data_IF_238605646889
#
_entry.id   IF_238605646889
#
_cell.length_a   1.000
_cell.length_b   1.000
_cell.length_c   1.000
_cell.angle_alpha   90.00
_cell.angle_beta   90.00
_cell.angle_gamma   90.00
#
_symmetry.space_group_name_H-M   'P 1'
#
loop_
_entity.id
_entity.type
_entity.pdbx_description
1 polymer ?
#
# COMPACT_ATOMS: atom_id res chain seq x y z
N UNK A 1 -4.39 -16.77 11.61
CA UNK A 1 -3.81 -16.26 10.03
C UNK A 1 -3.47 -14.83 10.00
N UNK A 2 -2.25 -14.14 9.51
CA UNK A 2 -1.95 -12.68 9.70
C UNK A 2 -1.63 -12.19 8.43
N UNK A 3 -2.86 -10.93 8.18
CA UNK A 3 -2.57 -10.60 6.41
C UNK A 3 -1.05 -9.99 6.41
N UNK A 4 -0.75 -10.23 5.29
CA UNK A 4 0.39 -10.30 4.35
C UNK A 4 0.15 -9.73 3.24
N UNK A 5 0.94 -8.48 2.66
CA UNK A 5 1.18 -7.79 1.62
C UNK A 5 1.19 -8.91 0.52
N UNK A 6 0.17 -8.71 -0.79
CA UNK A 6 0.03 -9.51 -1.78
C UNK A 6 0.97 -9.63 -2.40
N UNK A 7 1.77 -8.41 -2.71
CA UNK A 7 2.80 -8.21 -3.91
C UNK A 7 4.09 -8.68 -3.65
N UNK A 8 4.42 -8.50 -2.01
CA UNK A 8 5.94 -8.97 -1.86
C UNK A 8 5.94 -9.72 0.13
N UNK A 9 4.25 -10.32 0.36
CA UNK A 9 4.79 -11.08 1.23
C UNK A 9 4.92 -10.25 3.07
N UNK A 10 5.40 -9.28 2.74
CA UNK A 10 5.45 -8.52 4.12
C UNK A 10 4.35 -8.88 5.07
N UNK A 11 4.60 -9.17 6.44
CA UNK A 11 3.63 -9.61 7.49
C UNK A 11 3.51 -8.64 8.08
N UNK A 12 3.84 -7.25 8.61
CA UNK A 12 3.98 -5.77 8.96
C UNK A 12 3.52 -4.62 8.34
N UNK A 13 2.79 -3.61 8.66
CA UNK A 13 2.29 -2.73 8.49
C UNK A 13 1.48 -2.97 7.30
N UNK A 14 0.53 -3.58 7.66
CA UNK A 14 -0.44 -4.14 6.05
C UNK A 14 -1.82 -2.81 6.16
N UNK A 15 -2.08 -2.18 5.26
CA UNK A 15 -3.37 -1.85 4.98
C UNK A 15 -4.47 -2.53 4.06
N UNK A 16 -5.48 -2.92 4.88
CA UNK A 16 -6.33 -4.12 5.19
C UNK A 16 -7.56 -3.34 3.38
N UNK A 17 -7.43 -2.12 3.65
CA UNK A 17 -8.38 -1.60 1.75
C UNK A 17 -7.65 -1.83 0.71
N UNK A 18 -5.85 -1.75 0.75
CA UNK A 18 -5.27 -1.80 -0.25
C UNK A 18 -4.54 -2.90 -1.03
N UNK A 19 -4.92 -4.13 0.76
CA UNK A 19 -3.89 -5.53 0.27
C UNK A 19 -2.48 -5.64 0.58
N UNK A 20 -1.86 -4.33 0.61
CA UNK A 20 -0.19 -4.06 0.49
C UNK A 20 0.14 -3.89 1.69
N UNK A 21 1.41 -3.72 1.85
CA UNK A 21 2.16 -3.23 2.62
C UNK A 21 2.84 -1.73 2.55
N UNK A 22 2.71 -0.97 3.33
CA UNK A 22 3.31 0.53 3.13
C UNK A 22 4.34 1.41 2.08
N UNK A 23 5.23 -0.13 1.69
CA UNK A 23 6.28 0.55 0.75
C UNK A 23 5.56 -0.08 -0.73
N UNK A 24 4.72 -0.95 -0.81
CA UNK A 24 4.29 -1.10 -1.95
C UNK A 24 3.46 0.04 -1.90
N UNK A 25 2.47 0.54 -1.31
CA UNK A 25 1.59 1.16 -1.58
C UNK A 25 2.47 2.35 -1.85
N UNK A 26 3.58 3.25 -1.20
CA UNK A 26 3.94 3.75 -1.25
C UNK A 26 4.67 4.67 -3.04
N UNK A 27 5.12 3.11 -3.11
CA UNK A 27 5.67 2.88 -4.69
C UNK A 27 4.64 3.17 -5.91
N UNK A 28 3.19 2.44 -5.44
CA UNK A 28 2.23 2.71 -6.38
C UNK A 28 1.47 3.83 -6.49
N UNK A 29 1.51 4.24 -5.42
CA UNK A 29 0.81 5.89 -5.22
C UNK A 29 1.50 6.65 -6.06
N UNK A 30 2.71 6.61 -5.54
CA UNK A 30 4.22 8.05 -6.12
C UNK A 30 3.91 7.91 -7.24
N UNK A 31 3.74 6.57 -8.46
CA UNK A 31 3.34 6.10 -9.85
C UNK A 31 2.10 6.13 -10.09
N UNK A 32 1.04 6.68 -9.22
CA UNK A 32 0.29 6.55 -9.72
C UNK A 32 -0.76 5.80 -10.21
N UNK A 33 -0.17 4.32 -9.90
CA UNK A 33 -1.03 2.94 -10.15
C UNK A 33 -2.05 2.94 -8.92
N UNK A 34 -2.45 3.61 -8.34
CA UNK A 34 -3.94 3.66 -7.16
C UNK A 34 -4.77 4.50 -7.57
N UNK A 35 -5.61 4.50 -7.90
CA UNK A 35 -6.92 5.84 -8.23
C UNK A 35 -7.10 6.43 -6.79
N UNK A 36 -7.64 7.52 -7.12
CA UNK A 36 -7.81 8.30 -6.15
C UNK A 36 -7.17 8.25 -4.82
N UNK A 37 -5.73 8.52 -4.78
CA UNK A 37 -4.62 8.54 -4.28
C UNK A 37 -3.56 9.74 -4.37
N UNK A 38 -3.13 10.58 -3.82
CA UNK A 38 -2.72 11.94 -4.19
C UNK A 38 -1.93 12.33 -2.96
N UNK A 39 -0.71 13.02 -3.11
CA UNK A 39 -0.23 13.71 -2.06
C UNK A 39 -0.76 14.73 -1.32
N UNK A 40 -1.03 14.74 0.08
CA UNK A 40 -1.72 15.48 0.78
C UNK A 40 -0.80 16.67 1.11
N UNK A 41 -1.52 17.97 0.83
CA UNK A 41 -0.84 18.81 1.68
C UNK A 41 -1.92 19.96 2.04
N UNK A 42 -1.80 20.13 3.44
CA UNK A 42 -2.60 20.59 4.29
C UNK A 42 -1.87 22.05 4.80
#
# INVERSE_FOLDING_TARGET
>A
QRNRCQRCGRPRAFFRKFGICRICFREMALRGEIPGVRKSSW
#
